data_IF_110104865404
#
_entry.id   IF_110104865404
#
_cell.length_a   1.000
_cell.length_b   1.000
_cell.length_c   1.000
_cell.angle_alpha   90.00
_cell.angle_beta   90.00
_cell.angle_gamma   90.00
#
_symmetry.space_group_name_H-M   'P 1'
#
loop_
_entity.id
_entity.type
_entity.pdbx_description
1 polymer ?
#
# COMPACT_ATOMS: atom_id res chain seq x y z
N UNK A 1 -3.98 16.04 34.85
CA UNK A 1 -4.13 16.28 33.41
C UNK A 1 -3.31 15.08 32.49
N UNK A 2 -4.21 14.47 31.74
CA UNK A 2 -3.02 14.17 31.19
C UNK A 2 -2.40 14.24 29.74
N UNK A 3 -1.05 13.86 30.24
CA UNK A 3 -0.04 14.51 28.88
C UNK A 3 -0.86 14.17 27.38
N UNK A 4 -0.88 14.92 26.56
CA UNK A 4 -1.03 14.56 25.60
C UNK A 4 0.05 13.73 24.95
N UNK A 5 0.25 12.54 24.17
CA UNK A 5 0.57 11.92 23.66
C UNK A 5 1.79 12.90 23.15
N UNK A 6 3.12 12.97 22.76
CA UNK A 6 3.93 13.31 21.83
C UNK A 6 3.30 13.09 21.01
N UNK A 7 3.28 14.26 19.59
CA UNK A 7 3.16 14.20 18.11
C UNK A 7 4.34 13.22 17.65
N UNK A 8 4.05 12.67 16.43
CA UNK A 8 5.14 11.95 15.74
C UNK A 8 5.87 13.32 14.67
N UNK A 9 7.16 13.48 14.94
CA UNK A 9 7.77 14.57 14.00
C UNK A 9 7.32 14.15 12.62
N UNK A 10 6.78 15.08 11.84
CA UNK A 10 6.70 14.91 10.47
C UNK A 10 7.77 15.40 9.78
N UNK A 11 8.85 14.75 8.84
CA UNK A 11 9.01 15.37 7.86
C UNK A 11 8.94 15.24 6.31
N UNK A 12 9.43 16.31 5.15
CA UNK A 12 8.94 16.82 3.84
C UNK A 12 10.00 14.92 3.24
N UNK A 13 8.52 14.75 2.48
CA UNK A 13 8.94 14.01 1.58
C UNK A 13 8.66 14.33 -0.05
N UNK A 14 9.47 13.65 -1.13
CA UNK A 14 9.03 13.84 -2.56
C UNK A 14 7.84 13.83 -2.97
N UNK A 15 7.48 15.00 -3.39
CA UNK A 15 5.97 15.48 -4.26
C UNK A 15 6.29 14.06 -5.28
N UNK A 16 4.95 13.29 -6.21
CA UNK A 16 5.11 12.42 -6.81
C UNK A 16 4.72 13.42 -7.97
N UNK A 17 5.53 12.24 -9.12
CA UNK A 17 6.07 13.04 -10.71
C UNK A 17 5.86 12.15 -11.64
N UNK A 18 4.96 12.76 -12.75
CA UNK A 18 4.59 11.93 -13.68
C UNK A 18 5.07 11.50 -14.32
N UNK A 19 5.40 10.12 -14.52
CA UNK A 19 6.48 9.26 -15.30
C UNK A 19 7.47 8.64 -14.40
N UNK A 20 7.50 8.86 -13.05
CA UNK A 20 8.67 8.22 -12.15
C UNK A 20 7.80 7.55 -11.44
N UNK A 21 8.71 6.16 -11.90
CA UNK A 21 7.92 5.12 -10.43
C UNK A 21 7.08 4.55 -10.87
N UNK A 22 5.96 5.00 -12.29
CA UNK A 22 5.03 4.80 -12.57
C UNK A 22 3.94 5.42 -12.38
N UNK A 23 4.15 6.71 -11.72
CA UNK A 23 3.04 7.72 -11.01
C UNK A 23 2.21 8.57 -12.14
N UNK A 24 0.99 8.23 -12.58
CA UNK A 24 0.59 8.89 -13.20
C UNK A 24 -0.81 10.10 -12.60
N UNK A 25 -0.85 11.14 -13.34
CA UNK A 25 -2.38 11.83 -12.85
C UNK A 25 -3.50 11.02 -12.52
N UNK A 26 -4.07 11.42 -11.73
CA UNK A 26 -5.89 10.70 -10.99
C UNK A 26 -6.36 10.77 -12.08
N UNK A 27 -6.51 9.19 -12.68
CA UNK A 27 -7.65 9.13 -13.94
C UNK A 27 -8.79 7.65 -14.08
N UNK A 28 -9.68 8.13 -13.08
CA UNK A 28 -10.67 7.11 -13.06
C UNK A 28 -11.04 6.55 -14.02
N UNK A 29 -10.62 5.13 -14.13
CA UNK A 29 -11.05 4.54 -16.02
C UNK A 29 -11.04 3.68 -15.11
N UNK A 30 -11.86 2.41 -16.26
CA UNK A 30 -12.27 0.80 -16.25
C UNK A 30 -12.25 0.48 -17.68
N UNK A 31 -11.35 -1.02 -17.97
CA UNK A 31 -10.60 -1.17 -18.76
C UNK A 31 -10.61 -2.67 -18.68
N UNK A 32 -10.84 -3.72 -20.09
CA UNK A 32 -10.23 -5.21 -19.82
C UNK A 32 -9.24 -5.14 -20.72
N UNK A 33 -7.92 -6.02 -19.80
CA UNK A 33 -6.96 -6.46 -20.60
C UNK A 33 -6.95 -8.12 -20.88
N UNK A 34 -6.99 -8.10 -22.49
CA UNK A 34 -7.08 -9.51 -22.37
C UNK A 34 -6.22 -10.54 -22.50
N UNK A 35 -6.81 -11.58 -22.53
CA UNK A 35 -5.90 -12.96 -22.10
C UNK A 35 -4.61 -12.72 -23.46
N UNK A 36 -3.07 -12.94 -23.26
CA UNK A 36 -2.04 -12.86 -23.75
C UNK A 36 -2.03 -11.11 -23.73
N UNK A 37 -2.53 -10.15 -23.15
CA UNK A 37 -1.65 -8.74 -23.06
C UNK A 37 -0.57 -9.17 -21.98
N UNK A 38 0.70 -8.55 -22.18
CA UNK A 38 2.00 -8.90 -22.27
C UNK A 38 2.33 -7.15 -21.95
N UNK A 39 1.89 -6.24 -21.51
CA UNK A 39 2.14 -4.76 -21.54
C UNK A 39 3.41 -4.63 -20.35
N UNK A 40 4.83 -4.00 -20.95
CA UNK A 40 5.74 -3.80 -20.45
C UNK A 40 6.74 -4.54 -20.22
N UNK A 41 6.65 -5.33 -21.26
CA UNK A 41 7.26 -6.80 -22.15
C UNK A 41 7.44 -7.66 -21.09
N UNK A 42 6.04 -8.09 -20.04
CA UNK A 42 6.11 -9.18 -18.87
C UNK A 42 5.71 -10.19 -19.20
N UNK A 43 5.28 -11.12 -18.04
CA UNK A 43 4.54 -12.27 -18.52
C UNK A 43 2.97 -11.88 -18.93
N UNK A 44 2.70 -12.73 -20.27
CA UNK A 44 1.31 -12.88 -20.73
C UNK A 44 0.49 -13.11 -19.59
N UNK A 45 -0.68 -12.33 -19.65
CA UNK A 45 -1.87 -12.88 -18.35
C UNK A 45 -2.39 -13.89 -19.42
N UNK A 46 -2.68 -15.13 -18.22
CA UNK A 46 -3.42 -16.08 -18.62
C UNK A 46 -4.96 -15.81 -19.20
N UNK A 47 -5.71 -15.19 -18.63
CA UNK A 47 -7.71 -14.83 -18.76
C UNK A 47 -6.99 -13.22 -19.33
N UNK A 48 -8.40 -12.98 -19.25
CA UNK A 48 -8.82 -11.62 -19.19
C UNK A 48 -9.03 -11.28 -17.72
N UNK A 49 -8.69 -9.89 -17.95
CA UNK A 49 -8.79 -9.08 -16.47
C UNK A 49 -9.53 -8.36 -16.42
N UNK A 50 -10.48 -7.79 -15.25
CA UNK A 50 -11.05 -6.17 -15.43
C UNK A 50 -10.12 -5.28 -14.65
N UNK A 51 -9.51 -4.31 -15.05
CA UNK A 51 -9.05 -2.86 -14.00
C UNK A 51 -9.70 -2.12 -13.88
N UNK A 52 -9.89 -1.54 -13.30
CA UNK A 52 -10.73 -0.53 -12.29
C UNK A 52 -9.52 0.47 -11.61
N UNK A 53 -8.99 1.65 -12.38
CA UNK A 53 -7.77 2.36 -12.03
C UNK A 53 -8.93 3.48 -10.92
N UNK A 54 -7.71 3.81 -10.03
CA UNK A 54 -7.83 5.24 -9.08
C UNK A 54 -9.48 4.88 -8.45
N UNK A 55 -9.79 4.04 -8.13
CA UNK A 55 -11.34 3.58 -7.62
C UNK A 55 -11.04 4.60 -6.12
N UNK A 56 -11.78 5.49 -5.60
CA UNK A 56 -11.75 6.01 -4.32
C UNK A 56 -12.60 5.02 -3.59
N UNK A 57 -11.83 5.16 -2.32
CA UNK A 57 -11.96 4.56 -1.18
C UNK A 57 -11.72 5.59 0.15
N UNK A 58 -13.55 5.81 0.51
CA UNK A 58 -13.37 6.60 1.99
C UNK A 58 -12.72 6.34 3.20
N UNK A 59 -12.12 6.85 3.67
CA UNK A 59 -11.96 6.42 5.22
C UNK A 59 -13.19 7.14 6.28
N UNK A 60 -12.83 6.92 7.56
CA UNK A 60 -14.22 7.36 8.47
C UNK A 60 -13.74 8.75 9.00
N UNK A 61 -12.41 9.45 8.86
CA UNK A 61 -12.05 10.64 8.61
C UNK A 61 -12.36 11.63 7.83
N UNK A 62 -12.96 11.43 6.52
CA UNK A 62 -13.02 11.61 5.26
C UNK A 62 -12.20 11.86 4.80
N UNK A 63 -10.96 11.26 4.86
CA UNK A 63 -9.86 10.93 3.72
C UNK A 63 -10.15 10.39 2.65
N UNK A 64 -9.85 10.53 1.29
CA UNK A 64 -10.12 9.49 0.26
C UNK A 64 -8.22 8.67 -0.23
N UNK A 65 -8.57 7.46 -0.16
CA UNK A 65 -7.47 6.37 -0.34
C UNK A 65 -7.95 6.30 -1.85
N UNK A 66 -7.02 6.10 -2.76
CA UNK A 66 -7.24 5.37 -4.11
C UNK A 66 -6.78 3.89 -4.16
N UNK A 67 -7.06 3.04 -5.10
CA UNK A 67 -6.56 2.22 -5.23
C UNK A 67 -6.94 1.26 -6.59
N UNK A 68 -6.48 0.60 -7.00
CA UNK A 68 -6.34 -0.55 -8.67
C UNK A 68 -7.04 -1.57 -7.97
N UNK A 69 -8.09 -2.04 -8.87
CA UNK A 69 -8.93 -2.97 -8.53
C UNK A 69 -9.06 -3.69 -10.09
N UNK A 70 -8.04 -5.04 -9.63
CA UNK A 70 -8.19 -5.99 -10.57
C UNK A 70 -9.29 -7.49 -10.77
N UNK A 71 -10.09 -8.03 -11.34
CA UNK A 71 -10.90 -8.76 -11.02
C UNK A 71 -11.38 -9.25 -11.90
N UNK A 72 -12.25 -10.69 -12.23
CA UNK A 72 -12.61 -11.34 -13.43
C UNK A 72 -13.56 -9.99 -13.97
N UNK A 73 -13.65 -10.35 -15.25
CA UNK A 73 -14.69 -9.61 -16.08
C UNK A 73 -16.21 -10.16 -15.60
N UNK A 74 -17.18 -9.05 -15.67
CA UNK A 74 -18.49 -9.36 -15.13
C UNK A 74 -19.15 -10.89 -15.71
N UNK A 75 -19.25 -11.59 -14.84
CA UNK A 75 -19.79 -13.26 -14.88
C UNK A 75 -20.90 -13.18 -13.74
N UNK A 76 -21.00 -14.72 -14.20
CA UNK A 76 -22.51 -14.91 -12.87
C UNK A 76 -22.02 -14.74 -11.57
N UNK A 77 -20.58 -15.04 -11.31
CA UNK A 77 -20.42 -15.22 -9.78
C UNK A 77 -19.42 -13.80 -9.02
N UNK A 78 -20.01 -13.17 -8.30
CA UNK A 78 -18.96 -12.55 -7.31
C UNK A 78 -18.10 -13.34 -7.04
N UNK A 79 -16.60 -12.30 -6.47
CA UNK A 79 -15.14 -12.72 -6.34
C UNK A 79 -14.73 -12.21 -4.97
N UNK A 80 -14.23 -12.86 -4.16
CA UNK A 80 -13.07 -12.33 -2.99
C UNK A 80 -12.65 -11.39 -3.26
N UNK A 81 -12.55 -10.80 -2.74
CA UNK A 81 -11.44 -9.71 -2.44
C UNK A 81 -10.01 -9.78 -1.94
N UNK A 82 -8.87 -9.75 -2.24
CA UNK A 82 -7.99 -9.72 -1.07
C UNK A 82 -7.45 -7.90 -0.95
N UNK A 83 -7.20 -7.15 -0.40
CA UNK A 83 -7.10 -5.61 -0.24
C UNK A 83 -5.26 -5.59 -0.11
N UNK A 84 -4.40 -5.27 -0.31
CA UNK A 84 -2.83 -4.95 -0.29
C UNK A 84 -2.57 -3.50 -0.41
N UNK A 85 -1.95 -2.47 0.64
CA UNK A 85 -0.84 -1.14 0.54
C UNK A 85 0.26 -1.81 -0.71
N UNK A 86 0.26 -0.90 -1.92
CA UNK A 86 0.90 -1.35 -2.83
C UNK A 86 1.95 0.10 -3.38
N UNK A 87 2.98 0.14 -2.79
CA UNK A 87 3.69 1.41 -3.37
C UNK A 87 4.24 0.69 -4.76
N UNK A 88 4.01 1.15 -5.69
CA UNK A 88 4.22 1.11 -7.18
C UNK A 88 4.86 -0.21 -7.57
N UNK A 89 5.00 -0.43 -9.07
CA UNK A 89 5.54 -1.99 -9.34
C UNK A 89 6.80 -2.05 -9.08
N UNK A 90 6.97 -3.19 -8.74
CA UNK A 90 8.27 -3.89 -8.39
C UNK A 90 9.57 -3.40 -9.30
N UNK A 91 9.18 -3.59 -10.66
CA UNK A 91 10.52 -3.25 -11.66
C UNK A 91 10.37 -1.33 -11.99
N UNK A 92 9.95 -0.79 -11.64
CA UNK A 92 9.71 0.50 -11.78
C UNK A 92 10.37 1.28 -10.56
N UNK A 93 10.12 0.58 -9.27
CA UNK A 93 10.65 0.77 -7.92
C UNK A 93 11.86 1.02 -7.31
N UNK A 94 12.28 0.10 -7.78
CA UNK A 94 13.73 -0.54 -7.23
C UNK A 94 14.93 -1.20 -8.25
N UNK A 95 16.23 -0.70 -8.15
CA UNK A 95 17.22 -0.90 -9.31
C UNK A 95 17.01 -2.75 -9.39
N UNK A 96 17.37 -3.04 -10.84
CA UNK A 96 17.77 -4.22 -11.02
C UNK A 96 16.78 -5.53 -10.53
N UNK A 97 15.31 -5.43 -10.71
CA UNK A 97 14.18 -5.59 -10.02
C UNK A 97 14.07 -6.46 -9.25
N UNK A 98 14.88 -6.47 -7.91
CA UNK A 98 15.12 -7.51 -6.85
C UNK A 98 16.03 -8.79 -7.32
N UNK A 99 16.70 -8.71 -8.29
CA UNK A 99 16.79 -10.02 -9.37
C UNK A 99 15.80 -10.58 -9.41
N UNK A 100 14.68 -10.67 -9.65
CA UNK A 100 13.65 -11.34 -10.31
C UNK A 100 13.56 -11.48 -11.83
N UNK A 101 13.59 -12.65 -12.34
CA UNK A 101 13.62 -12.96 -13.56
C UNK A 101 13.10 -12.13 -14.52
N UNK A 102 13.29 -11.72 -15.71
CA UNK A 102 12.08 -11.12 -16.80
C UNK A 102 11.21 -12.08 -17.10
N UNK A 103 10.03 -11.65 -17.46
CA UNK A 103 8.38 -13.03 -17.76
C UNK A 103 7.92 -13.37 -16.52
N UNK A 104 8.82 -13.51 -15.46
CA UNK A 104 7.86 -14.20 -13.72
C UNK A 104 6.66 -12.84 -13.63
N UNK A 105 7.01 -12.00 -13.71
CA UNK A 105 5.70 -11.45 -13.31
C UNK A 105 4.99 -10.86 -14.17
N UNK A 106 3.40 -10.14 -14.45
CA UNK A 106 2.68 -9.58 -15.27
C UNK A 106 2.93 -8.84 -15.68
N UNK A 107 3.39 -7.73 -14.63
CA UNK A 107 3.84 -6.42 -14.58
C UNK A 107 2.81 -5.44 -13.64
N UNK A 108 1.70 -6.08 -13.41
CA UNK A 108 0.71 -5.43 -12.67
C UNK A 108 0.65 -5.55 -11.28
N UNK A 109 1.87 -6.25 -10.54
CA UNK A 109 1.77 -6.71 -9.11
C UNK A 109 2.54 -5.19 -9.02
N UNK A 110 2.27 -5.03 -7.94
CA UNK A 110 2.83 -3.72 -7.06
C UNK A 110 3.91 -4.50 -6.17
N UNK A 111 4.43 -3.46 -5.18
CA UNK A 111 5.94 -4.10 -4.07
C UNK A 111 4.55 -4.97 -3.07
N UNK A 112 5.14 -6.07 -2.38
CA UNK A 112 4.63 -6.81 -1.98
C UNK A 112 3.32 -7.28 -1.84
N UNK A 113 2.59 -6.96 -3.04
CA UNK A 113 0.96 -7.61 -3.76
C UNK A 113 1.13 -8.66 -4.21
N UNK A 114 0.29 -9.52 -4.46
CA UNK A 114 0.37 -10.75 -5.54
C UNK A 114 -0.09 -10.49 -6.87
N UNK A 115 0.25 -10.94 -7.47
CA UNK A 115 0.63 -10.92 -9.09
C UNK A 115 -0.72 -11.11 -9.42
N UNK A 116 -2.09 -9.91 -10.15
CA UNK A 116 -3.35 -9.96 -10.57
C UNK A 116 -2.99 -11.39 -11.79
N UNK A 117 -2.14 -12.00 -11.75
CA UNK A 117 -2.19 -12.79 -12.91
C UNK A 117 -2.26 -13.91 -12.58
N UNK A 118 -1.90 -14.25 -10.77
CA UNK A 118 -2.43 -15.81 -10.57
C UNK A 118 -3.37 -15.75 -9.90
N UNK A 119 -4.08 -14.66 -9.48
CA UNK A 119 -5.21 -14.53 -8.49
C UNK A 119 -6.74 -14.83 -9.18
N UNK A 120 -6.40 -13.85 -10.18
CA UNK A 120 -8.16 -13.84 -11.37
C UNK A 120 -8.21 -14.40 -12.05
N UNK A 121 -6.85 -15.46 -12.26
CA UNK A 121 -7.70 -16.52 -13.18
C UNK A 121 -8.19 -17.73 -12.16
N UNK A 122 -8.29 -17.05 -11.05
CA UNK A 122 -8.66 -18.62 -9.97
C UNK A 122 -10.22 -17.99 -8.80
N UNK A 123 -10.51 -16.45 -9.92
CA UNK A 123 -12.12 -15.80 -9.35
C UNK A 123 -11.78 -14.73 -8.19
N UNK A 124 -10.40 -14.63 -7.50
CA UNK A 124 -10.40 -13.69 -7.15
C UNK A 124 -9.97 -12.26 -7.90
N UNK A 125 -10.85 -10.93 -6.62
CA UNK A 125 -10.11 -9.99 -7.03
C UNK A 125 -9.08 -9.77 -6.20
N UNK A 126 -7.94 -8.72 -6.93
CA UNK A 126 -6.88 -8.40 -5.94
C UNK A 126 -7.09 -7.04 -5.91
N UNK A 127 -7.01 -5.70 -4.89
CA UNK A 127 -7.02 -5.01 -4.53
C UNK A 127 -5.86 -3.66 -4.13
N UNK A 128 -5.15 -3.00 -5.31
CA UNK A 128 -3.78 -2.25 -4.39
C UNK A 128 -4.05 -1.06 -4.35
N UNK A 129 -4.17 -0.83 -2.79
CA UNK A 129 -4.87 0.65 -2.16
C UNK A 129 -3.38 1.49 -1.52
N UNK A 130 -2.98 2.62 -2.73
CA UNK A 130 -2.10 3.49 -2.06
C UNK A 130 -2.05 3.77 -0.49
N UNK A 131 -1.40 3.68 0.44
CA UNK A 131 -1.74 4.00 1.98
C UNK A 131 -1.75 5.82 1.73
N UNK A 132 -2.61 6.25 2.96
CA UNK A 132 -2.53 7.30 3.04
C UNK A 132 -1.63 8.15 3.21
N UNK A 133 -1.91 9.40 2.60
CA UNK A 133 -0.67 10.24 2.29
C UNK A 133 0.46 10.24 1.16
N UNK A 134 0.47 8.68 0.47
CA UNK A 134 1.32 8.45 -0.54
C UNK A 134 0.64 8.76 -1.82
N UNK A 135 0.76 8.92 -3.04
CA UNK A 135 0.91 9.03 -4.38
C UNK A 135 -0.41 10.13 -4.68
N UNK A 136 -1.55 9.89 -4.48
CA UNK A 136 -2.84 10.53 -4.60
C UNK A 136 -3.58 10.32 -3.22
N UNK A 137 -3.75 9.22 -2.51
CA UNK A 137 -4.24 9.14 -1.41
C UNK A 137 -3.80 10.75 -0.74
N UNK A 138 -4.87 10.94 -0.20
CA UNK A 138 -5.17 12.11 0.72
C UNK A 138 -3.85 11.86 2.45
N UNK A 139 -3.98 12.65 2.93
CA UNK A 139 -2.94 13.16 4.50
C UNK A 139 -2.04 12.71 4.59
N UNK A 140 -1.25 12.70 5.70
CA UNK A 140 -0.09 11.98 5.92
C UNK A 140 0.75 10.75 6.14
N UNK A 141 1.61 10.29 5.34
CA UNK A 141 1.95 9.13 5.90
C UNK A 141 2.35 8.94 6.94
N UNK A 142 1.95 7.67 7.37
CA UNK A 142 1.96 6.91 9.01
C UNK A 142 2.69 5.75 8.94
N UNK A 143 3.88 5.09 8.75
CA UNK A 143 4.35 4.22 8.61
C UNK A 143 4.01 2.98 9.78
N UNK A 144 3.16 2.23 9.45
CA UNK A 144 2.89 0.61 10.38
C UNK A 144 2.62 1.32 11.61
N UNK A 145 1.48 2.26 11.70
CA UNK A 145 1.13 3.48 13.02
C UNK A 145 -0.51 2.68 13.28
N UNK A 146 -1.02 2.96 14.06
CA UNK A 146 -2.76 2.52 14.06
C UNK A 146 -3.51 3.76 13.51
N UNK A 147 -3.39 4.65 13.06
CA UNK A 147 -3.92 5.39 11.76
C UNK A 147 -3.41 4.19 10.46
N UNK A 148 -2.69 3.73 9.87
CA UNK A 148 -2.61 2.28 8.67
C UNK A 148 -3.40 1.40 9.45
N UNK A 149 -3.50 0.95 10.53
CA UNK A 149 -4.45 0.02 10.60
C UNK A 149 -6.04 0.55 10.48
N UNK A 150 -6.67 1.40 11.03
CA UNK A 150 -7.78 2.24 11.10
C UNK A 150 -7.88 2.31 9.43
N UNK A 151 -6.83 2.78 8.61
CA UNK A 151 -7.47 2.93 7.39
C UNK A 151 -7.76 1.81 6.65
N UNK A 152 -6.40 0.36 6.92
CA UNK A 152 -6.63 -1.00 6.75
C UNK A 152 -8.37 -0.98 6.86
N UNK A 153 -8.68 -0.96 8.25
CA UNK A 153 -9.87 -1.35 8.28
C UNK A 153 -11.43 -0.56 7.37
N UNK A 154 -11.12 0.50 7.43
CA UNK A 154 -12.12 1.25 6.78
C UNK A 154 -12.16 0.83 5.45
N UNK A 155 -11.15 0.81 4.82
CA UNK A 155 -10.47 -0.26 3.50
C UNK A 155 -11.31 -1.24 2.86
N UNK A 156 -11.23 -2.67 4.03
CA UNK A 156 -11.81 -3.71 4.10
C UNK A 156 -13.44 -3.63 4.18
N UNK A 157 -13.58 -2.75 4.61
CA UNK A 157 -15.04 -2.60 5.12
C UNK A 157 -15.84 -2.05 4.06
N UNK A 158 -15.10 -1.14 3.42
CA UNK A 158 -15.57 -0.19 2.22
C UNK A 158 -16.01 -1.19 0.82
N UNK A 159 -15.11 -1.93 0.94
CA UNK A 159 -15.25 -3.27 -0.36
C UNK A 159 -15.81 -4.04 0.03
N UNK A 160 -16.00 -4.60 0.80
CA UNK A 160 -16.82 -5.36 1.50
C UNK A 160 -17.95 -5.67 1.29
N UNK A 161 -18.88 -3.95 0.82
CA UNK A 161 -19.92 -3.60 0.51
C UNK A 161 -20.08 -3.36 -1.27
N UNK A 162 -19.22 -3.71 -1.59
CA UNK A 162 -19.11 -3.65 -3.05
C UNK A 162 -19.71 -4.67 -3.93
N UNK A 163 -20.48 -4.54 -4.66
CA UNK A 163 -21.69 -5.29 -5.31
C UNK A 163 -20.78 -6.91 -6.05
N UNK A 164 -19.88 -6.42 -6.54
CA UNK A 164 -18.82 -7.81 -7.23
C UNK A 164 -18.35 -8.55 -5.88
N UNK A 165 -17.87 -8.21 -4.23
CA UNK A 165 -17.34 -8.51 -3.70
C UNK A 165 -18.42 -10.05 -2.72
N UNK A 166 -18.12 -11.05 -2.53
CA UNK A 166 -18.61 -12.10 -1.70
C UNK A 166 -18.06 -12.23 -0.24
N UNK A 167 -17.41 -11.13 -0.09
CA UNK A 167 -16.58 -11.61 1.57
C UNK A 167 -17.37 -10.74 2.01
N UNK A 168 -18.41 -11.37 2.67
CA UNK A 168 -19.31 -11.31 3.92
C UNK A 168 -18.70 -12.12 5.47
N UNK A 169 -19.03 -12.25 6.45
CA UNK A 169 -17.43 -10.84 6.94
C UNK A 169 -16.80 -10.71 6.12
N UNK A 170 -16.76 -9.27 6.45
CA UNK A 170 -15.34 -8.97 5.31
C UNK A 170 -13.79 -9.53 5.47
N UNK A 171 -13.59 -9.26 6.89
CA UNK A 171 -12.14 -10.03 6.89
C UNK A 171 -11.96 -11.41 7.00
N UNK A 172 -11.59 -12.23 6.65
CA UNK A 172 -11.48 -13.84 6.91
C UNK A 172 -10.16 -14.35 6.87
N UNK A 173 -9.41 -14.14 5.93
CA UNK A 173 -7.71 -14.75 6.29
C UNK A 173 -7.38 -13.48 6.08
N UNK A 174 -5.81 -13.28 6.64
CA UNK A 174 -4.55 -12.41 6.50
C UNK A 174 -3.05 -13.11 6.15
N UNK A 175 -2.21 -13.02 5.14
CA UNK A 175 -1.05 -14.05 5.19
C UNK A 175 -0.06 -12.32 5.01
N UNK A 176 0.21 -12.49 6.67
CA UNK A 176 2.08 -11.34 6.88
C UNK A 176 2.50 -12.32 6.15
N UNK A 177 3.71 -12.17 5.01
CA UNK A 177 4.64 -12.40 5.04
C UNK A 177 6.01 -11.37 5.02
N UNK A 178 6.81 -11.72 6.29
CA UNK A 178 8.16 -11.07 5.98
C UNK A 178 7.64 -9.79 7.03
N UNK A 179 5.87 -9.82 7.64
CA UNK A 179 5.98 -8.89 8.71
C UNK A 179 6.82 -8.49 9.97
N UNK A 180 6.71 -7.02 10.50
CA UNK A 180 7.04 -6.93 11.38
C UNK A 180 5.93 -6.40 12.10
N UNK A 181 6.33 -6.90 13.69
CA UNK A 181 5.16 -6.19 15.13
C UNK A 181 5.62 -5.31 15.81
N UNK A 182 7.17 -5.20 15.76
CA UNK A 182 7.71 -3.68 16.61
C UNK A 182 8.62 -3.26 16.31
N UNK A 183 8.04 -2.28 15.82
CA UNK A 183 9.52 -1.87 14.78
C UNK A 183 10.01 -0.73 14.83
N UNK A 184 9.87 -0.67 16.95
CA UNK A 184 11.76 -0.10 17.79
C UNK A 184 12.63 -1.12 17.78
N UNK A 185 12.18 -2.43 18.20
CA UNK A 185 12.94 -3.74 18.42
C UNK A 185 13.58 -4.14 17.05
N UNK A 186 12.17 -4.53 16.06
CA UNK A 186 12.37 -5.54 15.23
C UNK A 186 13.24 -4.07 13.48
N UNK A 187 12.75 -3.36 13.63
CA UNK A 187 13.13 -2.37 12.50
C UNK A 187 14.50 -1.65 12.84
N UNK A 188 14.39 -0.43 13.63
CA UNK A 188 14.58 0.81 14.27
C UNK A 188 15.54 0.65 15.38
N UNK A 189 15.35 0.24 16.29
CA UNK A 189 16.20 0.69 17.31
C UNK A 189 16.64 -1.08 18.40
N UNK A 190 17.41 -1.80 17.32
CA UNK A 190 17.68 -3.15 17.13
C UNK A 190 18.82 -2.84 18.72
N UNK A 191 18.25 -3.19 19.89
CA UNK A 191 19.52 -3.41 21.04
C UNK A 191 19.68 -2.07 21.56
N UNK A 192 18.64 -1.05 21.47
CA UNK A 192 18.97 0.19 21.51
C UNK A 192 19.56 1.38 20.81
N UNK A 193 19.63 1.10 19.42
CA UNK A 193 20.53 1.34 18.85
C UNK A 193 20.14 1.81 17.57
N UNK A 194 19.86 2.85 16.93
CA UNK A 194 19.68 2.99 15.90
C UNK A 194 20.07 2.67 14.38
N UNK A 195 19.53 1.73 13.99
CA UNK A 195 19.45 0.91 12.61
C UNK A 195 18.61 0.93 11.46
N UNK A 196 18.08 2.76 11.31
CA UNK A 196 17.19 3.01 10.42
C UNK A 196 17.73 3.24 8.57
N UNK A 197 19.13 3.55 9.06
CA UNK A 197 19.72 3.87 7.37
C UNK A 197 18.99 3.27 6.45
N UNK A 198 18.99 1.75 6.28
CA UNK A 198 18.59 1.20 5.07
C UNK A 198 17.17 1.92 4.65
N UNK A 199 16.44 1.84 5.78
CA UNK A 199 14.91 2.45 5.58
C UNK A 199 14.90 4.06 4.95
N UNK A 200 15.84 4.45 5.55
CA UNK A 200 15.95 6.30 5.64
C UNK A 200 16.28 6.58 4.22
N UNK A 201 17.94 5.71 3.97
CA UNK A 201 18.45 5.75 2.33
C UNK A 201 17.66 5.32 1.15
N UNK A 202 17.14 4.00 1.12
CA UNK A 202 16.50 3.33 0.02
C UNK A 202 14.72 3.45 -0.22
N UNK A 203 14.54 3.11 1.06
CA UNK A 203 13.12 3.33 1.64
C UNK A 203 12.36 4.65 0.95
N UNK A 204 12.42 5.43 2.46
CA UNK A 204 11.90 7.27 1.88
C UNK A 204 12.57 7.70 1.05
N UNK A 205 13.87 7.53 0.73
CA UNK A 205 14.70 8.10 -0.59
C UNK A 205 14.31 7.83 -2.11
N UNK A 206 13.58 6.46 -2.05
CA UNK A 206 13.78 6.30 -3.45
C UNK A 206 12.06 5.38 -4.12
N UNK A 207 11.63 5.08 -2.82
CA UNK A 207 10.04 4.83 -2.81
C UNK A 207 9.12 5.61 -2.13
N UNK A 208 9.36 6.44 -1.06
CA UNK A 208 8.12 6.97 -0.87
C UNK A 208 7.64 8.33 -1.52
N UNK A 209 6.73 8.51 -1.92
CA UNK A 209 6.17 9.52 -2.63
C UNK A 209 4.96 10.54 -2.29
N UNK A 210 5.04 11.60 -1.65
CA UNK A 210 3.69 12.38 -1.44
C UNK A 210 3.57 13.70 -0.85
N UNK A 211 2.25 14.51 -0.59
CA UNK A 211 2.33 15.90 -0.66
C UNK A 211 2.08 16.72 0.62
N UNK A 212 2.45 15.66 1.65
CA UNK A 212 1.83 15.82 3.00
C UNK A 212 3.05 15.86 4.01
N UNK A 213 4.36 15.24 3.51
CA UNK A 213 5.27 14.77 4.88
C UNK A 213 5.01 13.14 5.43
N UNK A 214 5.37 12.84 6.11
CA UNK A 214 5.93 11.35 6.92
C UNK A 214 6.33 11.08 8.12
N UNK A 215 5.63 10.36 9.56
CA UNK A 215 6.49 10.56 9.99
C UNK A 215 7.60 9.58 10.43
N UNK A 216 8.74 10.53 11.46
CA UNK A 216 10.14 10.33 11.08
C UNK A 216 10.52 9.75 12.11
N UNK A 217 10.71 7.77 12.39
CA UNK A 217 11.36 7.34 12.99
C UNK A 217 12.67 7.64 13.74
N UNK A 218 13.89 8.25 12.95
CA UNK A 218 14.65 8.84 12.84
C UNK A 218 14.69 10.32 14.28
N UNK A 219 13.92 11.32 14.15
CA UNK A 219 13.71 12.17 14.81
C UNK A 219 12.72 11.51 16.15
N UNK A 220 12.20 10.85 15.93
CA UNK A 220 11.38 10.04 16.98
C UNK A 220 12.32 9.55 18.35
N UNK A 221 13.05 8.70 17.39
CA UNK A 221 14.28 8.24 18.00
C UNK A 221 15.16 9.11 18.66
N UNK A 222 15.43 10.33 18.19
CA UNK A 222 16.48 11.46 18.58
C UNK A 222 15.73 12.12 20.66
N UNK A 223 14.58 12.23 20.43
CA UNK A 223 13.84 12.76 20.53
C UNK A 223 13.17 11.56 22.02
N UNK A 224 12.89 10.49 22.00
CA UNK A 224 12.42 9.23 22.49
C UNK A 224 13.17 8.29 22.36
N UNK A 225 14.53 8.09 22.94
CA UNK A 225 15.79 6.56 22.56
C UNK A 225 15.21 5.86 23.16
N UNK A 226 14.50 5.24 24.26
CA UNK A 226 13.46 4.49 24.84
C UNK A 226 12.35 3.94 24.41
N UNK A 227 11.47 2.58 24.17
CA UNK A 227 10.16 2.41 23.70
C UNK A 227 9.49 3.09 24.99
N UNK A 228 9.02 3.80 24.47
CA UNK A 228 7.57 4.66 25.27
C UNK A 228 6.79 3.45 26.02
N UNK A 229 6.55 4.10 27.21
CA UNK A 229 5.16 2.64 27.36
C UNK A 229 4.11 2.85 27.64
N UNK A 230 3.24 2.94 26.77
CA UNK A 230 1.96 3.24 26.10
C UNK A 230 1.81 4.62 25.52
N UNK A 231 1.17 4.64 24.31
CA UNK A 231 0.58 5.84 24.13
C UNK A 231 0.79 5.76 22.36
N UNK A 232 -0.51 6.28 22.20
CA UNK A 232 -0.98 6.30 20.49
C UNK A 232 -0.74 7.18 19.82
N UNK A 233 0.27 7.83 18.52
CA UNK A 233 0.05 8.70 18.02
C UNK A 233 -1.10 9.15 16.91
N UNK A 234 -1.80 9.58 16.85
CA UNK A 234 -2.91 9.79 16.12
C UNK A 234 -2.66 11.42 15.38
N UNK A 235 -3.16 11.47 13.75
CA UNK A 235 -2.86 12.96 13.19
C UNK A 235 -4.14 13.57 13.53
N UNK A 236 -3.28 14.98 13.80
CA UNK A 236 -4.50 15.96 14.49
C UNK A 236 -5.32 16.24 13.41
N UNK A 237 -6.73 16.04 13.61
CA UNK A 237 -7.57 16.80 12.85
C UNK A 237 -8.05 17.99 12.22
#
# INVERSE_FOLDING_TARGET
MASKAPTAPIVPINAPKPGVGGYQPLNPRTEVLPAGWNGFDSRPLPSPILVEHDVAIPMRDGKILYADVYRPPPGPDDAPAAPFNGLMSLKLMTPWNLGIPDGTLSGLEKFEAPDPADWVPEGYAIVNIDSRGSGHSEGTMVIMGTQEAEDGYDAVEDLARRPWCNATPSLKAIAPWEGCGDLYREQFGRGGIYAGDLFDNLIVRYMLNGHNGMESFKEMFKQHPLPMTGGTTRDPT
#
